data_IF_255163623186
#
_entry.id   IF_255163623186
#
_cell.length_a   1.000
_cell.length_b   1.000
_cell.length_c   1.000
_cell.angle_alpha   90.00
_cell.angle_beta   90.00
_cell.angle_gamma   90.00
#
_symmetry.space_group_name_H-M   'P 1'
#
loop_
_entity.id
_entity.type
_entity.pdbx_description
1 polymer ?
#
# COMPACT_ATOMS: atom_id res chain seq x y z
N UNK A 1 5.59 -21.88 17.27
CA UNK A 1 4.03 -21.82 17.04
C UNK A 1 3.18 -21.68 18.23
N UNK A 2 2.96 -21.45 19.54
CA UNK A 2 2.33 -20.20 20.27
C UNK A 2 2.43 -18.85 20.27
N UNK A 3 3.61 -18.70 19.58
CA UNK A 3 3.89 -17.02 19.41
C UNK A 3 3.36 -16.23 18.35
N UNK A 4 3.24 -17.08 17.10
CA UNK A 4 3.05 -16.96 15.68
C UNK A 4 1.41 -17.08 15.80
N UNK A 5 0.85 -17.64 16.58
CA UNK A 5 -0.84 -17.59 16.76
C UNK A 5 -1.12 -16.29 17.81
N UNK A 6 -0.49 -16.21 18.86
CA UNK A 6 -0.90 -14.86 19.36
C UNK A 6 -0.42 -13.72 18.62
N UNK A 7 0.54 -13.42 17.84
CA UNK A 7 0.88 -12.26 16.90
C UNK A 7 -0.59 -12.64 15.60
N UNK A 8 -0.80 -13.84 14.94
CA UNK A 8 -2.18 -13.73 14.03
C UNK A 8 -3.60 -13.33 15.07
N UNK A 9 -3.48 -13.84 16.14
CA UNK A 9 -4.76 -13.14 16.98
C UNK A 9 -5.03 -11.86 17.37
N UNK A 10 -3.39 -11.20 17.40
CA UNK A 10 -3.29 -10.22 17.60
C UNK A 10 -3.39 -9.03 16.50
N UNK A 11 -2.79 -9.47 15.59
CA UNK A 11 -3.43 -8.73 14.10
C UNK A 11 -5.49 -9.24 13.92
N UNK A 12 -5.49 -9.83 14.00
CA UNK A 12 -7.46 -10.35 14.11
C UNK A 12 -8.17 -9.97 14.83
N UNK A 13 -7.60 -9.74 15.99
CA UNK A 13 -8.47 -8.98 17.01
C UNK A 13 -9.35 -7.66 16.47
N UNK A 14 -8.80 -6.84 16.19
CA UNK A 14 -9.32 -5.03 15.38
C UNK A 14 -9.95 -5.50 14.27
N UNK A 15 -10.11 -6.75 13.88
CA UNK A 15 -10.07 -6.75 12.49
C UNK A 15 -11.90 -7.56 12.38
N UNK A 16 -12.28 -8.07 13.50
CA UNK A 16 -13.36 -8.30 13.99
C UNK A 16 -14.58 -7.79 14.28
N UNK A 17 -13.76 -6.91 14.90
CA UNK A 17 -14.63 -5.41 16.00
C UNK A 17 -15.07 -4.42 14.85
N UNK A 18 -14.64 -4.17 13.73
CA UNK A 18 -14.89 -3.17 12.55
C UNK A 18 -15.81 -3.76 11.88
N UNK A 19 -17.18 -2.44 11.94
CA UNK A 19 -18.28 -2.51 11.44
C UNK A 19 -18.16 -2.38 10.29
N UNK A 20 -17.25 -1.86 9.70
CA UNK A 20 -17.02 -0.91 7.85
C UNK A 20 -15.66 -2.11 7.69
N UNK A 21 -15.72 -3.43 7.27
CA UNK A 21 -15.17 -4.16 6.24
C UNK A 21 -15.31 -3.85 4.83
N UNK A 22 -15.61 -2.45 4.31
CA UNK A 22 -15.94 -3.02 3.30
C UNK A 22 -15.70 -3.18 1.53
N UNK A 23 -14.19 -3.58 1.91
CA UNK A 23 -13.14 -3.51 0.81
C UNK A 23 -12.17 -4.24 1.39
N UNK A 24 -12.14 -5.72 0.29
CA UNK A 24 -10.64 -6.46 -0.08
C UNK A 24 -9.56 -5.83 -1.11
N UNK A 25 -8.17 -5.97 -1.18
CA UNK A 25 -7.71 -5.31 -1.76
C UNK A 25 -6.67 -6.40 -1.60
N UNK A 26 -7.35 -6.76 -3.49
CA UNK A 26 -5.81 -7.94 -4.05
C UNK A 26 -4.74 -6.94 -4.99
N UNK A 27 -3.39 -8.02 -5.25
CA UNK A 27 -2.64 -7.34 -5.52
C UNK A 27 -1.25 -8.05 -6.08
N UNK A 28 -1.60 -8.60 -7.36
CA UNK A 28 -0.18 -9.36 -8.17
C UNK A 28 0.80 -7.94 -8.41
N UNK A 29 2.02 -8.30 -8.04
CA UNK A 29 3.68 -7.70 -8.31
C UNK A 29 4.47 -8.59 -8.99
N UNK A 30 4.79 -7.92 -10.80
CA UNK A 30 5.76 -8.92 -11.53
C UNK A 30 6.78 -8.24 -11.30
N UNK A 31 7.82 -8.70 -11.13
CA UNK A 31 9.57 -8.07 -11.21
C UNK A 31 10.28 -8.72 -12.12
N UNK A 32 11.00 -8.43 -12.80
CA UNK A 32 12.46 -8.88 -13.79
C UNK A 32 13.14 -7.25 -13.58
N UNK A 33 14.49 -7.52 -13.08
CA UNK A 33 15.52 -6.64 -12.80
C UNK A 33 14.96 -6.05 -12.19
N UNK A 34 14.84 -4.47 -12.59
CA UNK A 34 14.69 -2.98 -12.31
C UNK A 34 13.09 -2.91 -12.50
N UNK A 35 12.68 -3.38 -13.42
CA UNK A 35 11.33 -3.41 -13.47
C UNK A 35 10.06 -3.88 -12.87
N UNK A 36 9.17 -3.27 -12.27
CA UNK A 36 8.19 -4.47 -12.03
C UNK A 36 6.42 -3.77 -12.75
N UNK A 37 6.15 -4.68 -13.04
CA UNK A 37 4.08 -4.09 -13.48
C UNK A 37 3.33 -4.85 -12.29
N UNK A 38 2.54 -4.01 -11.59
CA UNK A 38 1.51 -4.11 -10.04
C UNK A 38 0.31 -3.85 -11.54
N UNK A 39 -0.52 -4.76 -10.63
CA UNK A 39 -1.88 -5.31 -10.78
C UNK A 39 -2.40 -4.91 -9.66
N UNK A 40 -3.87 -4.53 -9.13
CA UNK A 40 -4.40 -4.23 -7.54
C UNK A 40 -5.75 -3.85 -8.15
N UNK A 41 -6.88 -4.69 -7.83
CA UNK A 41 -8.55 -4.53 -7.48
C UNK A 41 -8.50 -4.42 -6.09
N UNK A 42 -9.70 -3.68 -6.16
CA UNK A 42 -10.44 -3.31 -4.83
C UNK A 42 -11.86 -4.07 -5.24
N UNK A 43 -12.15 -5.28 -3.68
CA UNK A 43 -13.41 -6.16 -4.75
C UNK A 43 -14.37 -5.34 -3.00
N UNK A 44 -15.47 -5.01 -3.46
CA UNK A 44 -16.65 -4.59 -2.41
C UNK A 44 -17.33 -5.75 -1.78
N UNK A 45 -17.31 -5.77 -0.28
CA UNK A 45 -18.37 -6.58 0.36
C UNK A 45 -17.55 -8.08 -0.10
N UNK A 46 -17.50 -9.31 1.32
CA UNK A 46 -17.16 -10.49 0.66
C UNK A 46 -18.54 -10.98 1.08
N UNK A 47 -19.64 -10.58 1.12
CA UNK A 47 -21.15 -10.87 1.14
C UNK A 47 -21.81 -10.00 0.13
N UNK A 48 -21.11 -9.89 -0.81
CA UNK A 48 -22.16 -8.94 -2.25
C UNK A 48 -21.65 -9.96 -3.39
N UNK A 49 -22.24 -9.63 -4.18
CA UNK A 49 -21.54 -10.21 -5.58
C UNK A 49 -20.24 -10.39 -6.26
N UNK A 50 -19.29 -9.69 -5.25
CA UNK A 50 -17.96 -9.36 -5.50
C UNK A 50 -17.48 -8.39 -6.64
N UNK A 51 -18.45 -7.66 -6.96
CA UNK A 51 -18.10 -6.87 -7.83
C UNK A 51 -16.77 -5.36 -7.52
N UNK A 52 -16.44 -5.47 -8.71
CA UNK A 52 -14.77 -4.94 -8.86
C UNK A 52 -14.93 -3.38 -8.53
N UNK A 53 -14.92 -3.01 -7.68
CA UNK A 53 -15.07 -1.61 -7.50
C UNK A 53 -13.83 -0.41 -8.22
N UNK A 54 -12.86 -0.97 -8.41
CA UNK A 54 -11.52 -0.14 -8.44
C UNK A 54 -10.58 -0.92 -8.95
N UNK A 55 -10.14 -0.54 -10.29
CA UNK A 55 -8.42 -1.28 -10.33
C UNK A 55 -7.41 -0.37 -10.71
N UNK A 56 -6.79 -1.04 -10.26
CA UNK A 56 -5.21 0.13 -11.13
C UNK A 56 -3.95 -1.00 -11.70
N UNK A 57 -3.40 -0.23 -12.71
CA UNK A 57 -2.10 -0.57 -13.27
C UNK A 57 -0.89 0.25 -12.11
N UNK A 58 0.26 -0.35 -12.24
CA UNK A 58 1.78 0.27 -11.94
C UNK A 58 2.50 -0.13 -12.75
N UNK A 59 3.37 0.58 -13.57
CA UNK A 59 4.75 0.32 -13.85
C UNK A 59 5.71 1.12 -13.00
N UNK A 60 6.52 0.49 -12.82
CA UNK A 60 7.80 1.01 -12.09
C UNK A 60 9.19 0.37 -12.67
N UNK A 61 9.99 1.35 -12.57
CA UNK A 61 11.09 1.32 -12.37
C UNK A 61 12.35 1.82 -11.52
N UNK A 62 12.81 1.02 -10.91
CA UNK A 62 14.14 1.09 -9.78
C UNK A 62 15.36 1.69 -10.45
N UNK A 63 15.96 2.65 -9.93
CA UNK A 63 17.61 3.40 -10.08
C UNK A 63 17.75 3.02 -8.66
N UNK A 64 19.20 2.73 -8.33
CA UNK A 64 19.76 2.70 -7.17
C UNK A 64 18.30 3.20 -5.61
N UNK A 65 18.72 4.43 -5.69
CA UNK A 65 17.97 4.99 -3.90
C UNK A 65 16.83 5.18 -4.56
N UNK A 66 16.45 5.37 -6.24
CA UNK A 66 15.31 5.94 -6.46
C UNK A 66 14.28 5.34 -7.20
N UNK A 67 13.00 5.85 -7.52
CA UNK A 67 11.97 4.85 -8.40
C UNK A 67 11.20 5.60 -8.49
N UNK A 68 10.37 5.46 -10.40
CA UNK A 68 9.66 6.48 -11.16
C UNK A 68 8.75 5.42 -10.75
N UNK A 69 7.33 5.44 -10.77
CA UNK A 69 6.41 4.91 -10.77
C UNK A 69 5.15 5.36 -11.61
N UNK A 70 4.60 4.98 -12.70
CA UNK A 70 3.30 5.46 -13.53
C UNK A 70 1.78 4.52 -13.06
N UNK A 71 0.99 5.29 -13.12
CA UNK A 71 -0.44 4.48 -12.18
C UNK A 71 -1.31 5.03 -13.34
N UNK A 72 -2.09 3.67 -13.85
CA UNK A 72 -3.38 3.86 -14.39
C UNK A 72 -4.53 3.38 -13.04
N UNK A 73 -5.41 4.29 -13.20
CA UNK A 73 -6.67 4.07 -12.12
C UNK A 73 -8.10 4.20 -12.99
N UNK A 74 -8.66 2.96 -12.69
CA UNK A 74 -9.59 3.62 -13.20
C UNK A 74 -11.21 3.30 -12.09
N UNK A 75 -12.20 4.19 -11.89
CA UNK A 75 -13.30 4.06 -10.72
C UNK A 75 -14.27 4.26 -11.36
N UNK A 76 -15.46 3.74 -11.58
CA UNK A 76 -17.04 4.02 -12.55
C UNK A 76 -16.32 4.58 -13.42
N UNK A 77 -16.07 4.10 -14.80
CA UNK A 77 -15.74 4.95 -16.04
C UNK A 77 -14.99 5.67 -15.46
N UNK A 78 -14.45 6.51 -14.68
CA UNK A 78 -13.61 7.74 -14.53
C UNK A 78 -11.99 6.96 -14.47
N UNK A 79 -11.13 8.08 -15.26
CA UNK A 79 -9.47 7.83 -15.24
C UNK A 79 -8.79 8.60 -14.46
N UNK A 80 -8.12 8.24 -14.02
CA UNK A 80 -6.88 8.85 -12.95
C UNK A 80 -5.27 8.39 -13.45
N UNK A 81 -4.21 9.30 -13.68
CA UNK A 81 -3.26 9.33 -13.98
C UNK A 81 -2.36 9.70 -13.13
N UNK A 82 -1.20 8.82 -12.36
CA UNK A 82 -0.77 9.38 -11.23
C UNK A 82 0.69 8.86 -11.50
N UNK A 83 1.45 9.82 -12.20
CA UNK A 83 3.12 9.59 -12.20
C UNK A 83 3.19 10.03 -10.89
N UNK A 84 4.43 9.48 -10.36
CA UNK A 84 4.91 8.79 -9.28
C UNK A 84 6.49 9.13 -8.84
N UNK A 85 6.95 10.16 -7.93
CA UNK A 85 8.81 9.78 -7.70
C UNK A 85 8.94 9.63 -6.42
N UNK A 86 9.77 8.67 -5.88
CA UNK A 86 10.05 8.12 -4.54
C UNK A 86 11.72 8.19 -4.58
N UNK A 87 12.20 8.76 -3.57
CA UNK A 87 13.63 8.07 -3.10
C UNK A 87 13.26 7.67 -1.33
N UNK A 88 14.43 6.51 -1.52
CA UNK A 88 14.42 5.49 -0.41
C UNK A 88 16.02 6.22 0.31
N UNK A 89 15.99 7.43 1.01
CA UNK A 89 17.17 7.84 1.47
C UNK A 89 17.75 7.24 3.11
N UNK A 90 16.78 6.81 3.60
CA UNK A 90 17.42 5.57 4.52
C UNK A 90 17.10 4.46 4.24
N UNK A 91 17.93 3.43 5.10
CA UNK A 91 17.21 1.88 5.26
C UNK A 91 18.41 1.67 6.29
N UNK A 92 17.91 1.47 7.57
CA UNK A 92 18.86 1.21 8.75
C UNK A 92 19.20 -0.70 8.57
N UNK A 93 20.30 -0.90 9.23
CA UNK A 93 20.42 -2.48 8.94
C UNK A 93 19.67 -3.18 10.33
N UNK A 94 18.71 -2.59 11.07
CA UNK A 94 17.35 -3.03 12.14
C UNK A 94 16.07 -3.21 11.02
N UNK A 95 15.98 -2.96 9.82
CA UNK A 95 14.86 -2.81 8.82
C UNK A 95 14.16 -1.65 8.75
N UNK A 96 14.12 -0.51 9.82
CA UNK A 96 14.06 0.70 9.60
C UNK A 96 14.14 1.59 8.31
N UNK A 97 13.27 2.33 7.78
CA UNK A 97 13.40 3.09 6.32
C UNK A 97 12.44 4.13 6.45
N UNK A 98 13.62 5.09 5.54
CA UNK A 98 11.95 6.27 5.34
C UNK A 98 12.28 6.47 4.10
N UNK A 99 11.11 7.05 3.35
CA UNK A 99 10.75 6.68 2.12
C UNK A 99 9.87 7.96 1.74
N UNK A 100 10.37 9.06 1.21
CA UNK A 100 9.63 10.58 0.53
C UNK A 100 9.52 10.02 -0.81
N UNK A 101 8.14 11.10 -1.51
CA UNK A 101 7.34 10.53 -2.25
C UNK A 101 6.83 11.52 -2.74
N UNK A 102 6.60 11.79 -3.89
CA UNK A 102 5.85 12.78 -4.92
C UNK A 102 4.81 12.59 -5.86
N UNK A 103 3.92 12.81 -5.87
CA UNK A 103 2.59 12.47 -6.87
C UNK A 103 1.93 13.17 -7.68
N UNK A 104 1.92 13.18 -8.95
CA UNK A 104 1.01 14.26 -9.30
C UNK A 104 -0.08 13.27 -9.54
N UNK A 105 -1.50 13.93 -9.23
CA UNK A 105 -2.54 13.16 -9.61
C UNK A 105 -3.43 14.20 -11.05
N UNK A 106 -3.84 13.58 -12.13
CA UNK A 106 -4.39 14.17 -13.11
C UNK A 106 -5.51 12.99 -12.82
N UNK A 107 -6.76 13.97 -12.41
CA UNK A 107 -8.41 12.84 -12.40
C UNK A 107 -8.55 13.55 -13.61
N UNK A 108 -8.64 13.48 -14.98
CA UNK A 108 -9.53 14.31 -16.19
C UNK A 108 -10.34 14.19 -15.94
N UNK A 109 -10.64 15.95 -16.10
CA UNK A 109 -11.49 17.05 -15.86
C UNK A 109 -12.18 17.20 -14.71
N UNK A 110 -11.29 17.06 -13.93
CA UNK A 110 -11.95 17.42 -12.62
C UNK A 110 -11.13 18.19 -11.73
N UNK A 111 -10.28 17.43 -11.15
CA UNK A 111 -8.74 18.45 -10.22
C UNK A 111 -7.49 17.44 -10.62
N UNK A 112 -6.29 18.63 -10.50
CA UNK A 112 -4.96 18.48 -10.60
C UNK A 112 -4.55 18.62 -9.60
N UNK A 113 -3.31 17.73 -9.02
CA UNK A 113 -2.57 18.50 -7.66
C UNK A 113 -1.53 17.61 -7.57
N UNK A 114 -0.49 18.13 -6.80
CA UNK A 114 0.51 17.48 -6.17
C UNK A 114 -0.02 16.62 -4.78
N UNK A 115 0.77 15.55 -4.55
CA UNK A 115 0.61 14.87 -3.55
C UNK A 115 1.89 14.23 -3.07
N UNK A 116 2.65 14.67 -1.79
CA UNK A 116 3.63 14.88 -1.19
C UNK A 116 3.37 13.80 0.01
N UNK A 117 4.18 12.63 0.48
CA UNK A 117 4.04 11.89 1.39
C UNK A 117 5.21 11.07 1.64
N UNK A 118 5.63 10.72 3.50
CA UNK A 118 6.64 10.41 3.49
C UNK A 118 6.60 8.81 4.39
N UNK A 119 6.70 7.95 3.48
CA UNK A 119 6.73 6.52 4.58
C UNK A 119 7.74 6.67 5.53
N UNK A 120 7.42 5.94 6.53
CA UNK A 120 8.26 5.45 7.74
C UNK A 120 8.10 4.17 8.13
N UNK A 121 8.68 3.19 7.78
CA UNK A 121 8.61 1.47 8.00
C UNK A 121 9.51 1.02 8.31
N UNK A 122 9.56 -0.29 9.29
CA UNK A 122 10.07 -1.23 9.54
C UNK A 122 9.58 -2.77 8.82
N UNK A 123 10.94 -3.16 8.24
CA UNK A 123 10.66 -4.52 7.63
C UNK A 123 11.69 -5.51 8.34
N UNK A 124 10.77 -6.54 9.65
CA UNK A 124 11.35 -7.62 10.81
C UNK A 124 12.32 -8.25 9.80
N UNK A 125 12.93 -9.01 9.99
CA UNK A 125 14.21 -10.19 9.78
C UNK A 125 12.76 -11.08 9.31
N UNK A 126 13.51 -11.98 8.58
CA UNK A 126 12.89 -13.44 8.35
C UNK A 126 13.50 -14.53 9.72
N UNK A 127 12.14 -14.64 9.97
CA UNK A 127 12.07 -16.39 10.80
C UNK A 127 11.55 -17.30 9.97
N UNK A 128 12.72 -18.20 9.80
CA UNK A 128 12.31 -19.22 8.77
C UNK A 128 12.30 -20.56 9.95
N UNK A 129 11.01 -21.47 9.88
CA UNK A 129 10.93 -22.43 10.76
C UNK A 129 11.08 -24.02 9.64
N UNK A 130 11.88 -24.55 10.34
CA UNK A 130 12.82 -25.99 9.56
C UNK A 130 12.70 -25.67 8.17
N UNK A 131 11.67 -26.26 7.29
CA UNK A 131 11.94 -26.02 6.51
C UNK A 131 11.21 -26.04 4.79
N UNK A 132 10.18 -25.19 5.41
CA UNK A 132 9.18 -24.81 4.30
C UNK A 132 8.90 -22.94 4.36
N UNK A 133 8.68 -22.73 5.12
CA UNK A 133 8.03 -21.09 5.31
C UNK A 133 9.07 -20.23 6.36
N UNK A 134 9.29 -19.04 5.80
CA UNK A 134 9.97 -17.65 6.35
C UNK A 134 8.86 -16.84 6.48
N UNK A 135 8.85 -16.13 7.15
CA UNK A 135 7.91 -15.04 7.73
C UNK A 135 8.59 -14.17 8.37
N UNK A 136 8.26 -12.81 7.76
CA UNK A 136 8.70 -11.24 8.34
C UNK A 136 7.25 -10.48 8.65
N UNK A 137 7.55 -9.78 9.63
CA UNK A 137 6.43 -8.32 10.03
C UNK A 137 6.68 -7.45 8.99
N UNK A 138 5.52 -6.83 8.79
CA UNK A 138 6.10 -5.35 7.99
C UNK A 138 5.11 -4.46 8.77
N UNK A 139 6.10 -3.04 8.90
CA UNK A 139 4.81 -2.13 9.42
C UNK A 139 5.22 -0.94 8.32
N UNK A 140 3.93 0.05 8.22
CA UNK A 140 4.52 1.28 7.32
C UNK A 140 3.66 2.42 8.00
N UNK A 141 4.12 3.67 8.15
CA UNK A 141 2.90 4.85 8.45
C UNK A 141 3.15 5.80 7.63
N UNK A 142 2.34 6.51 7.11
CA UNK A 142 2.50 7.63 5.66
C UNK A 142 1.36 8.23 5.77
N UNK A 143 1.70 9.69 6.44
CA UNK A 143 1.24 10.99 6.64
C UNK A 143 1.21 11.64 5.26
N UNK A 144 0.24 11.63 4.30
CA UNK A 144 0.08 12.45 2.75
C UNK A 144 -0.47 13.73 3.05
N UNK A 145 0.04 14.59 2.41
CA UNK A 145 -0.20 16.03 1.94
C UNK A 145 -0.22 16.55 0.50
N UNK A 146 -1.62 17.44 0.42
CA UNK A 146 -1.91 17.30 -0.86
C UNK A 146 -1.26 19.32 -0.79
N UNK A 147 -1.09 19.73 -1.99
CA UNK A 147 -0.60 20.58 -2.65
C UNK A 147 -1.30 21.14 -4.00
N UNK A 148 -1.62 22.29 -4.02
CA UNK A 148 -2.69 23.02 -5.78
C UNK A 148 -3.40 21.93 -5.65
N UNK A 149 -4.65 21.57 -4.38
CA UNK A 149 -5.88 21.10 -4.48
C UNK A 149 -6.88 22.31 -4.45
N UNK A 150 -7.39 22.40 -6.00
CA UNK A 150 -8.55 22.86 -5.93
C UNK A 150 -9.61 22.42 -4.76
N UNK A 151 -10.29 23.22 -4.28
CA UNK A 151 -11.44 23.45 -3.65
C UNK A 151 -12.43 23.39 -4.56
N UNK A 152 -13.62 22.77 -4.25
CA UNK A 152 -14.59 22.94 -5.04
C UNK A 152 -15.60 24.17 -4.58
N UNK A 153 -15.20 24.65 -3.99
CA UNK A 153 -15.45 26.02 -3.16
C UNK A 153 -14.33 26.88 -3.34
N UNK A 154 -13.03 27.03 -4.46
CA UNK A 154 -12.62 28.35 -4.45
C UNK A 154 -10.88 28.32 -3.39
N UNK A 155 -11.02 27.45 -2.61
CA UNK A 155 -9.77 27.41 -2.17
C UNK A 155 -9.23 26.39 -2.87
N UNK A 156 -7.48 26.55 -2.42
CA UNK A 156 -6.30 25.83 -2.45
C UNK A 156 -6.06 25.30 -1.39
N UNK A 157 -5.76 23.71 -1.05
CA UNK A 157 -5.21 22.95 0.02
C UNK A 157 -3.44 23.22 -0.68
N UNK A 158 -2.79 24.04 0.07
CA UNK A 158 -1.47 23.75 0.35
C UNK A 158 -0.70 23.74 1.07
N UNK A 159 0.06 22.35 1.27
CA UNK A 159 0.41 21.51 2.27
C UNK A 159 -0.45 20.95 3.25
N UNK A 160 -1.74 20.93 3.26
CA UNK A 160 -2.59 20.26 3.99
C UNK A 160 -2.99 19.20 4.30
N UNK A 161 -3.06 18.16 5.43
CA UNK A 161 -3.10 16.73 5.76
C UNK A 161 -4.13 16.38 5.26
N UNK A 162 -4.02 15.44 4.03
CA UNK A 162 -5.39 14.92 3.06
C UNK A 162 -5.39 13.23 4.29
N UNK A 163 -4.52 12.70 4.31
CA UNK A 163 -4.90 11.35 5.22
C UNK A 163 -3.44 11.00 5.99
N UNK A 164 -3.58 10.00 6.60
CA UNK A 164 -2.52 8.93 7.36
C UNK A 164 -2.93 7.39 6.97
N UNK A 165 -2.21 7.21 6.34
CA UNK A 165 -1.69 5.14 6.43
C UNK A 165 -1.23 4.77 6.97
N UNK A 166 -1.52 4.18 7.55
CA UNK A 166 -0.64 2.65 8.50
C UNK A 166 -0.98 1.46 7.51
N UNK A 167 -0.19 0.81 7.54
CA UNK A 167 -0.27 -0.72 6.80
C UNK A 167 0.50 -1.25 8.11
N UNK A 168 0.36 -2.80 7.82
CA UNK A 168 0.51 -3.75 8.67
C UNK A 168 0.68 -5.22 7.66
N UNK A 169 1.22 -5.63 7.46
CA UNK A 169 1.74 -7.17 6.66
C UNK A 169 2.59 -8.02 7.41
N UNK A 170 2.50 -9.28 6.94
CA UNK A 170 2.97 -10.48 7.47
C UNK A 170 3.86 -10.94 6.02
N UNK A 171 4.57 -10.92 5.25
CA UNK A 171 5.68 -11.09 4.43
C UNK A 171 6.10 -12.78 4.88
N UNK A 172 5.65 -13.67 3.94
CA UNK A 172 5.25 -15.24 3.39
C UNK A 172 6.52 -15.62 2.79
N UNK A 173 7.11 -16.66 2.98
CA UNK A 173 7.79 -17.02 1.80
C UNK A 173 8.46 -18.17 1.60
N UNK A 174 8.25 -19.47 0.90
CA UNK A 174 9.16 -20.47 0.70
C UNK A 174 10.12 -20.45 1.00
N UNK A 175 10.78 -21.42 1.99
CA UNK A 175 12.54 -21.37 2.55
C UNK A 175 12.91 -21.44 1.09
N UNK A 176 13.98 -21.05 1.28
CA UNK A 176 14.99 -20.84 -0.22
C UNK A 176 14.56 -19.91 -1.17
N UNK A 177 13.38 -19.83 -1.40
CA UNK A 177 12.89 -18.71 -2.63
C UNK A 177 12.92 -17.36 -1.94
N UNK A 178 13.65 -17.25 -3.43
CA UNK A 178 13.82 -15.62 -3.85
C UNK A 178 13.19 -14.81 -4.43
N UNK A 179 12.31 -15.74 -5.41
CA UNK A 179 11.22 -15.16 -6.34
C UNK A 179 9.97 -15.05 -6.33
N UNK A 180 8.96 -15.70 -4.99
CA UNK A 180 7.90 -15.67 -4.50
C UNK A 180 7.63 -14.89 -3.11
N UNK A 181 6.73 -14.07 -3.04
CA UNK A 181 6.71 -13.54 -1.61
C UNK A 181 4.85 -13.14 -1.68
N UNK A 182 4.61 -13.65 -0.62
CA UNK A 182 3.05 -13.58 -0.17
C UNK A 182 2.65 -12.39 0.90
N UNK A 183 2.23 -11.45 0.72
CA UNK A 183 1.97 -10.46 2.12
C UNK A 183 0.22 -10.17 2.29
N UNK A 184 -0.28 -11.21 3.20
CA UNK A 184 -1.39 -10.74 3.32
C UNK A 184 -1.00 -9.36 5.04
N UNK A 185 -2.39 -8.88 4.98
CA UNK A 185 -2.39 -7.85 5.81
C UNK A 185 -3.19 -7.21 6.27
N UNK A 186 -3.18 -5.37 6.62
CA UNK A 186 -4.65 -4.17 6.57
C UNK A 186 -3.71 -3.67 6.39
N UNK A 187 -4.74 -2.44 6.15
CA UNK A 187 -4.38 -1.10 5.48
C UNK A 187 -5.74 -0.41 6.25
N UNK A 188 -4.93 0.50 6.79
CA UNK A 188 -5.97 1.40 7.97
C UNK A 188 -5.54 2.80 6.89
N UNK A 189 -6.82 4.07 6.81
CA UNK A 189 -6.50 4.93 6.77
C UNK A 189 -7.46 5.90 7.40
N UNK A 190 -6.86 6.72 8.13
CA UNK A 190 -7.51 8.38 8.57
C UNK A 190 -7.81 9.30 7.81
N UNK A 191 -8.86 9.96 7.99
CA UNK A 191 -8.52 11.39 7.53
C UNK A 191 -7.88 12.10 8.20
N UNK A 192 -7.74 13.38 7.72
CA UNK A 192 -7.23 14.74 8.68
C UNK A 192 -8.04 15.03 10.12
N UNK A 193 -8.65 14.61 10.54
CA UNK A 193 -9.81 14.88 11.41
C UNK A 193 -9.39 13.54 12.75
N UNK A 194 -8.30 12.71 11.90
CA UNK A 194 -8.50 11.09 12.95
C UNK A 194 -9.47 10.40 13.14
N UNK A 195 -10.53 10.31 12.13
CA UNK A 195 -11.34 9.28 12.29
C UNK A 195 -11.04 8.24 10.84
N UNK A 196 -11.77 7.23 11.20
CA UNK A 196 -11.33 6.31 10.47
C UNK A 196 -11.86 6.39 9.01
N UNK A 197 -11.34 6.14 7.88
CA UNK A 197 -11.98 6.79 6.45
C UNK A 197 -12.10 5.25 5.74
N UNK A 198 -10.68 4.42 5.91
CA UNK A 198 -11.32 3.13 5.35
C UNK A 198 -10.11 2.07 6.02
N UNK A 199 -11.08 0.86 6.28
CA UNK A 199 -9.82 0.02 6.30
C UNK A 199 -10.33 -0.86 5.83
N UNK A 200 -8.85 -1.37 5.27
CA UNK A 200 -8.91 -2.88 4.00
C UNK A 200 -7.81 -3.59 4.47
N UNK A 201 -8.73 -5.23 4.29
CA UNK A 201 -7.98 -6.51 4.26
C UNK A 201 -7.35 -6.37 2.84
N UNK A 202 -5.72 -6.69 2.86
CA UNK A 202 -5.21 -6.52 1.79
C UNK A 202 -4.17 -8.13 1.54
N UNK A 203 -4.30 -8.42 -0.03
CA UNK A 203 -3.73 -9.64 -0.11
C UNK A 203 -2.90 -9.08 -1.37
N UNK A 204 -1.08 -9.71 -1.40
CA UNK A 204 -0.09 -9.69 -2.32
C UNK A 204 0.69 -10.25 -2.49
N UNK A 205 0.54 -10.68 -3.92
CA UNK A 205 1.57 -11.55 -4.50
C UNK A 205 2.92 -10.90 -5.44
N UNK A 206 3.57 -11.16 -4.44
CA UNK A 206 5.16 -10.60 -5.65
C UNK A 206 5.60 -11.61 -6.10
N UNK A 207 5.88 -11.70 -7.38
CA UNK A 207 6.68 -12.58 -8.13
C UNK A 207 8.21 -12.31 -8.93
N UNK A 208 9.02 -12.68 -8.47
CA UNK A 208 10.18 -12.13 -9.29
C UNK A 208 10.86 -13.47 -10.62
N UNK A 209 11.21 -12.70 -11.64
CA UNK A 209 12.04 -13.33 -12.44
C UNK A 209 13.10 -13.50 -12.85
#
# INVERSE_FOLDING_TARGET
>A
MKRLLILIALLSAPVFSAENWDRTQLNLKLQKGDWSIKYREYVTGLDSDGEVDKFHWQISRKFDNWRVDYQYWEKDGKVELRPRFQVKLYELDNGFYFRPRVEYRDKRGKEEYFRVWTTLGWDGNYSCNSALLCVAPAIQFSPRFAFDKDLKNGGTDNGELEDIQMRFQVKIKPNGSKKITIKPGFWYIMDNDYNTKNLYATFQLDVKF
#
